data_IF_668895967022
#
_entry.id   IF_668895967022
#
_cell.length_a   1.000
_cell.length_b   1.000
_cell.length_c   1.000
_cell.angle_alpha   90.00
_cell.angle_beta   90.00
_cell.angle_gamma   90.00
#
_symmetry.space_group_name_H-M   'P 1'
#
loop_
_entity.id
_entity.type
_entity.pdbx_description
1 polymer ?
#
# COMPACT_ATOMS: atom_id res chain seq x y z
N UNK A 1 -19.41 14.92 9.06
CA UNK A 1 -18.91 15.31 10.80
C UNK A 1 -19.07 14.17 11.15
N UNK A 2 -18.12 13.05 11.23
CA UNK A 2 -18.39 12.01 12.25
C UNK A 2 -16.61 11.30 12.44
N UNK A 3 -15.29 12.30 12.78
CA UNK A 3 -14.26 11.14 12.97
C UNK A 3 -13.86 12.12 14.30
N UNK A 4 -14.14 13.53 14.37
CA UNK A 4 -13.61 13.70 16.45
C UNK A 4 -13.74 12.79 17.39
N UNK A 5 -15.59 12.38 16.68
CA UNK A 5 -15.81 11.91 18.02
C UNK A 5 -15.06 10.09 18.10
N UNK A 6 -14.56 9.55 17.10
CA UNK A 6 -14.10 8.25 17.60
C UNK A 6 -12.02 8.38 17.72
N UNK A 7 -11.60 9.53 18.06
CA UNK A 7 -10.44 9.34 18.65
C UNK A 7 -11.28 10.46 20.28
N UNK A 8 -12.04 10.60 20.90
CA UNK A 8 -12.47 11.42 22.05
C UNK A 8 -11.52 10.23 22.97
N UNK A 9 -11.29 10.73 23.73
CA UNK A 9 -10.41 10.05 24.87
C UNK A 9 -9.87 8.75 24.78
N UNK A 10 -9.34 8.80 23.02
CA UNK A 10 -7.83 8.28 22.93
C UNK A 10 -6.84 8.51 22.95
N UNK A 11 -5.63 7.64 23.30
CA UNK A 11 -4.34 7.96 23.48
C UNK A 11 -3.36 8.54 22.49
N UNK A 12 -2.87 9.41 22.25
CA UNK A 12 -2.05 10.14 20.83
C UNK A 12 -2.04 8.98 20.26
N UNK A 13 -0.89 7.80 20.72
CA UNK A 13 -0.15 6.97 20.06
C UNK A 13 -1.38 5.53 19.66
N UNK A 14 -2.43 5.99 19.89
CA UNK A 14 -3.71 4.65 19.83
C UNK A 14 -3.45 4.37 18.46
N UNK A 15 -3.55 3.22 17.47
CA UNK A 15 -3.58 3.43 16.60
C UNK A 15 -4.62 1.67 15.75
N UNK A 16 -5.44 1.54 14.83
CA UNK A 16 -5.84 0.76 14.22
C UNK A 16 -5.36 -0.08 13.33
N UNK A 17 -3.92 0.70 12.20
CA UNK A 17 -3.73 -0.23 11.25
C UNK A 17 -2.91 0.58 11.06
N UNK A 18 -1.32 -0.05 9.78
CA UNK A 18 -0.27 0.64 9.41
C UNK A 18 -0.67 0.71 8.05
N UNK A 19 -0.08 1.60 7.46
CA UNK A 19 0.22 1.74 6.08
C UNK A 19 1.54 1.71 5.88
N UNK A 20 2.22 0.30 5.39
CA UNK A 20 3.91 0.02 5.33
C UNK A 20 4.15 0.14 3.18
N UNK A 21 4.50 1.73 3.31
CA UNK A 21 5.36 2.30 1.79
C UNK A 21 6.18 1.09 1.95
N UNK A 22 6.66 0.99 0.77
CA UNK A 22 7.84 0.24 0.61
C UNK A 22 8.41 -0.04 -1.07
N UNK A 23 9.86 0.81 -1.08
CA UNK A 23 10.24 0.80 -2.26
C UNK A 23 9.54 2.55 -2.97
N UNK A 24 9.04 3.18 -2.01
CA UNK A 24 8.08 4.46 -2.63
C UNK A 24 8.85 5.50 -2.86
N UNK A 25 8.81 6.44 -3.73
CA UNK A 25 9.68 8.05 -3.56
C UNK A 25 8.88 8.53 -2.74
N UNK A 26 9.31 9.82 -2.23
CA UNK A 26 8.89 10.68 -1.72
C UNK A 26 7.71 11.48 -1.60
N UNK A 27 7.62 11.34 -3.36
CA UNK A 27 5.83 11.93 -3.70
C UNK A 27 4.99 11.08 -2.95
N UNK A 28 4.76 9.97 -3.37
CA UNK A 28 3.80 8.94 -2.35
C UNK A 28 3.52 8.93 -0.87
N UNK A 29 4.90 9.38 -0.06
CA UNK A 29 4.82 9.53 1.14
C UNK A 29 4.30 11.19 1.42
N UNK A 30 4.27 11.92 0.66
CA UNK A 30 3.96 13.55 0.70
C UNK A 30 2.71 13.52 0.35
N UNK A 31 2.07 12.77 -0.24
CA UNK A 31 0.84 12.55 -1.15
C UNK A 31 0.16 12.08 -0.04
N UNK A 32 0.30 10.81 0.33
CA UNK A 32 -0.37 10.03 1.95
C UNK A 32 -0.53 11.52 2.88
N UNK A 33 0.15 11.67 3.38
CA UNK A 33 0.19 12.60 4.15
C UNK A 33 -0.61 14.13 4.36
N UNK A 34 -0.32 14.74 2.82
CA UNK A 34 -1.37 15.69 2.81
C UNK A 34 -2.49 15.34 2.67
N UNK A 35 -2.84 14.27 1.66
CA UNK A 35 -4.18 13.49 1.73
C UNK A 35 -4.99 13.03 3.21
N UNK A 36 -4.39 12.69 4.40
CA UNK A 36 -4.68 12.04 5.63
C UNK A 36 -4.92 13.76 6.35
N UNK A 37 -3.73 14.81 6.35
CA UNK A 37 -4.40 16.12 6.79
C UNK A 37 -5.24 16.59 6.24
N UNK A 38 -5.43 16.67 4.88
CA UNK A 38 -6.54 17.59 4.31
C UNK A 38 -8.36 16.41 4.84
N UNK A 39 -8.24 15.46 4.87
CA UNK A 39 -9.70 14.61 5.06
C UNK A 39 -9.77 14.95 6.53
N UNK A 40 -9.09 14.83 7.42
CA UNK A 40 -8.92 15.14 8.79
C UNK A 40 -10.17 13.79 9.14
N UNK A 41 -9.96 12.69 8.54
CA UNK A 41 -11.09 11.67 9.03
C UNK A 41 -10.18 10.37 9.23
N UNK A 42 -8.73 10.48 9.65
CA UNK A 42 -8.23 9.40 10.29
C UNK A 42 -7.01 10.55 11.15
N UNK A 43 -5.96 10.35 12.28
CA UNK A 43 -4.64 10.34 12.62
C UNK A 43 -3.51 9.81 12.55
N UNK A 44 -2.49 10.01 12.06
CA UNK A 44 -1.54 9.43 11.92
C UNK A 44 -0.69 9.78 12.85
N UNK A 45 -0.52 8.45 13.93
CA UNK A 45 -0.30 8.77 15.29
C UNK A 45 1.34 8.32 15.42
N UNK A 46 1.79 7.64 14.24
CA UNK A 46 3.22 7.67 14.30
C UNK A 46 3.80 7.06 13.08
N UNK A 47 5.19 7.61 13.10
CA UNK A 47 5.70 7.51 11.21
C UNK A 47 7.08 7.24 11.79
N UNK A 48 7.29 6.16 11.13
CA UNK A 48 8.77 5.16 11.87
C UNK A 48 8.97 4.35 10.30
N UNK A 49 10.33 5.26 9.83
CA UNK A 49 11.26 5.07 8.96
C UNK A 49 11.86 3.36 9.20
N UNK A 50 11.50 2.52 8.22
CA UNK A 50 12.56 1.24 8.33
C UNK A 50 13.03 1.21 7.29
N UNK A 51 13.72 -0.36 7.10
CA UNK A 51 14.53 -0.89 6.01
C UNK A 51 13.72 -0.68 4.60
N UNK A 52 13.64 -0.02 3.26
CA UNK A 52 13.35 -0.42 2.43
C UNK A 52 12.15 0.44 2.27
N UNK A 53 11.70 1.92 2.99
CA UNK A 53 10.81 2.63 2.84
C UNK A 53 10.15 2.80 4.64
N UNK A 54 8.70 3.25 4.70
CA UNK A 54 8.27 3.64 5.99
C UNK A 54 6.76 3.42 6.42
N UNK A 55 6.36 3.25 7.67
CA UNK A 55 5.60 2.94 8.62
C UNK A 55 4.59 4.08 8.84
N UNK A 56 3.02 4.13 8.33
CA UNK A 56 2.41 5.23 9.11
C UNK A 56 1.40 4.40 9.90
N UNK A 57 1.11 4.85 10.84
CA UNK A 57 0.56 3.78 11.91
C UNK A 57 -1.34 5.13 11.98
N UNK A 58 -2.63 4.74 11.74
CA UNK A 58 -3.15 4.57 11.27
C UNK A 58 -4.27 4.92 12.90
N UNK A 59 -4.64 5.49 13.05
CA UNK A 59 -5.88 5.29 14.15
C UNK A 59 -6.86 5.49 13.71
N UNK A 60 -7.49 4.85 12.27
CA UNK A 60 -8.72 4.38 11.90
C UNK A 60 -8.63 3.43 10.58
N UNK A 61 -9.01 2.20 10.93
CA UNK A 61 -8.35 0.81 9.95
C UNK A 61 -9.44 1.06 8.71
N UNK A 62 -10.70 2.10 8.48
CA UNK A 62 -11.51 1.90 7.61
C UNK A 62 -11.12 2.93 6.54
N UNK A 63 -10.58 3.97 7.13
CA UNK A 63 -9.85 5.09 6.38
C UNK A 63 -8.42 4.83 5.67
N UNK A 64 -7.81 4.02 6.43
CA UNK A 64 -6.54 3.21 6.27
C UNK A 64 -6.65 2.42 4.64
N UNK A 65 -7.77 1.62 4.89
CA UNK A 65 -7.38 0.60 3.45
C UNK A 65 -8.26 1.48 2.39
N UNK A 66 -9.06 2.43 2.81
CA UNK A 66 -9.36 3.85 1.51
C UNK A 66 -8.34 4.26 1.00
N UNK A 67 -7.61 4.71 1.82
CA UNK A 67 -5.99 5.85 1.46
C UNK A 67 -5.14 4.24 0.65
N UNK A 68 -5.24 3.28 1.15
CA UNK A 68 -4.78 1.87 0.59
C UNK A 68 -4.97 1.78 -1.12
N UNK A 69 -6.69 1.92 -1.21
CA UNK A 69 -7.35 1.61 -2.73
C UNK A 69 -6.99 3.15 -3.54
N UNK A 70 -7.11 4.59 -2.72
CA UNK A 70 -6.62 5.47 -3.77
C UNK A 70 -5.38 5.80 -4.19
N UNK A 71 -4.09 5.28 -3.23
CA UNK A 71 -3.02 4.92 -3.52
C UNK A 71 -2.62 3.97 -5.07
N UNK A 72 -3.46 2.86 -4.88
CA UNK A 72 -2.57 1.81 -5.95
C UNK A 72 -3.68 2.32 -6.88
N UNK A 73 -4.75 3.60 -7.10
CA UNK A 73 -5.31 3.75 -8.25
C UNK A 73 -4.45 5.11 -9.10
N UNK A 74 -4.15 5.94 -7.72
CA UNK A 74 -2.97 7.23 -8.03
C UNK A 74 -1.51 6.68 -8.54
N UNK A 75 -0.79 5.62 -8.14
CA UNK A 75 0.64 5.39 -8.32
C UNK A 75 0.71 3.86 -8.74
N UNK A 76 1.44 3.51 -9.62
CA UNK A 76 1.97 2.29 -10.21
C UNK A 76 2.53 1.31 -9.00
N UNK A 77 2.10 0.07 -8.27
CA UNK A 77 2.78 -0.60 -7.31
C UNK A 77 1.19 -1.50 -6.93
N UNK A 78 2.12 -2.17 -6.23
CA UNK A 78 1.00 -3.25 -5.53
C UNK A 78 0.47 -3.03 -4.07
N UNK A 79 -0.70 -3.26 -3.92
CA UNK A 79 -1.05 -3.08 -2.81
C UNK A 79 -1.33 -4.30 -2.36
N UNK A 80 -1.08 -4.62 -0.81
CA UNK A 80 -1.36 -6.00 0.34
C UNK A 80 -2.32 -5.93 1.07
N UNK A 81 -2.78 -6.40 1.38
CA UNK A 81 -3.44 -6.11 2.81
C UNK A 81 -3.62 -7.43 4.18
N UNK A 82 -3.54 -7.40 4.80
CA UNK A 82 -3.91 -8.55 5.93
C UNK A 82 -4.05 -8.07 7.34
N UNK A 83 -5.19 -8.50 8.00
CA UNK A 83 -5.43 -8.47 9.23
C UNK A 83 -4.64 -9.42 10.56
N UNK A 84 -4.65 -8.96 11.71
CA UNK A 84 -4.30 -9.53 12.97
C UNK A 84 -5.12 -9.38 13.99
N UNK A 85 -5.53 -10.57 14.66
CA UNK A 85 -6.38 -9.98 16.00
C UNK A 85 -5.12 -9.56 16.90
N UNK A 86 -6.43 -8.55 17.40
CA UNK A 86 -5.09 -7.39 18.82
C UNK A 86 -5.55 -7.92 19.74
N UNK A 87 -6.92 -8.42 19.79
CA UNK A 87 -7.89 -8.44 21.26
C UNK A 87 -9.20 -9.10 20.90
N UNK A 88 -9.69 -9.23 22.02
CA UNK A 88 -11.23 -9.47 22.11
C UNK A 88 -11.76 -8.78 23.34
N UNK A 89 -12.72 -7.69 22.85
CA UNK A 89 -13.51 -7.02 23.82
C UNK A 89 -13.88 -7.64 25.32
N UNK A 90 -13.68 -7.85 26.45
CA UNK A 90 -14.08 -8.22 27.69
C UNK A 90 -15.68 -7.57 27.84
N UNK A 91 -15.91 -6.74 27.23
CA UNK A 91 -17.15 -6.45 27.25
C UNK A 91 -18.42 -7.00 26.38
N UNK A 92 -17.87 -6.86 25.15
CA UNK A 92 -19.26 -6.98 24.22
C UNK A 92 -18.55 -8.60 23.61
N UNK A 93 -17.53 -9.53 23.51
CA UNK A 93 -17.01 -10.29 23.46
C UNK A 93 -16.41 -10.13 21.54
N UNK A 94 -16.50 -9.24 21.36
CA UNK A 94 -15.76 -8.57 19.79
C UNK A 94 -14.27 -8.86 19.90
N UNK A 95 -14.10 -9.57 18.82
CA UNK A 95 -12.53 -9.00 18.03
C UNK A 95 -12.44 -7.90 17.94
N UNK A 96 -11.18 -7.67 18.39
CA UNK A 96 -10.92 -6.31 17.84
C UNK A 96 -9.53 -6.72 17.15
N UNK A 97 -9.57 -6.56 15.57
CA UNK A 97 -8.40 -6.56 14.77
C UNK A 97 -7.41 -5.60 14.63
N UNK A 98 -6.51 -5.75 14.00
CA UNK A 98 -5.36 -4.51 13.96
C UNK A 98 -4.85 -4.48 11.94
N UNK A 99 -4.80 -3.82 11.28
CA UNK A 99 -5.37 -3.66 9.80
C UNK A 99 -4.13 -3.89 9.37
N UNK A 100 -2.95 -4.34 8.66
CA UNK A 100 -1.68 -3.71 7.79
C UNK A 100 -2.40 -3.58 6.19
N UNK A 101 -1.90 -2.67 6.13
CA UNK A 101 -1.77 -1.74 4.55
C UNK A 101 -0.35 -2.42 3.76
N UNK A 102 -0.09 -2.67 3.29
CA UNK A 102 1.31 -2.27 2.15
C UNK A 102 1.00 -1.91 0.68
N UNK A 103 1.35 -1.03 0.66
CA UNK A 103 2.15 -0.31 -0.63
C UNK A 103 3.27 -0.44 -1.34
N UNK A 104 3.50 -1.45 -2.31
CA UNK A 104 4.53 -0.90 -2.81
C UNK A 104 4.78 -0.64 -4.59
N UNK A 105 5.62 0.44 -4.41
CA UNK A 105 5.77 1.38 -5.85
C UNK A 105 6.31 -0.09 -6.93
N UNK A 106 6.16 0.20 -7.78
CA UNK A 106 6.86 -0.59 -9.30
C UNK A 106 7.70 0.21 -9.74
N UNK A 107 8.96 -0.16 -9.81
CA UNK A 107 10.54 0.77 -10.43
C UNK A 107 10.20 0.91 -12.15
N UNK A 108 8.86 0.39 -12.33
CA UNK A 108 8.53 0.53 -14.28
C UNK A 108 6.94 1.24 -13.82
N UNK A 109 7.19 2.22 -15.14
CA UNK A 109 6.03 3.13 -15.54
C UNK A 109 5.18 2.12 -16.33
N UNK A 110 3.82 1.82 -15.78
CA UNK A 110 3.08 1.12 -16.67
C UNK A 110 2.35 1.58 -17.72
N UNK A 111 2.62 0.75 -19.29
CA UNK A 111 1.76 1.20 -20.49
C UNK A 111 3.55 1.59 -20.79
N UNK A 112 4.72 2.06 -20.79
CA UNK A 112 6.09 1.70 -20.96
C UNK A 112 6.88 0.34 -21.27
N UNK A 113 7.45 0.40 -22.92
CA UNK A 113 8.22 -0.39 -23.06
C UNK A 113 9.40 -0.81 -22.11
N UNK A 114 10.04 -1.79 -21.55
CA UNK A 114 11.42 -2.25 -21.05
C UNK A 114 11.97 -3.35 -21.46
N UNK A 115 12.82 -3.70 -21.22
CA UNK A 115 13.39 -5.05 -21.41
C UNK A 115 13.45 -5.81 -19.90
N UNK A 116 12.49 -7.10 -19.93
CA UNK A 116 12.41 -7.93 -19.32
C UNK A 116 12.65 -9.75 -19.92
N UNK A 117 13.76 -10.02 -19.43
CA UNK A 117 14.45 -11.03 -19.45
C UNK A 117 14.94 -11.20 -20.95
N UNK A 118 15.91 -10.02 -21.86
CA UNK A 118 15.85 -9.94 -23.51
C UNK A 118 14.35 -9.61 -24.07
N UNK A 119 13.58 -9.85 -23.62
CA UNK A 119 12.24 -9.60 -24.64
C UNK A 119 11.47 -7.60 -24.12
N UNK A 120 11.53 -7.29 -25.29
CA UNK A 120 10.93 -5.48 -24.82
C UNK A 120 9.50 -5.90 -24.84
N UNK A 121 9.08 -5.64 -23.36
CA UNK A 121 7.42 -5.67 -22.66
C UNK A 121 7.11 -4.03 -22.70
N UNK A 122 6.05 -4.29 -22.33
CA UNK A 122 4.55 -2.92 -21.08
C UNK A 122 3.70 -3.98 -20.53
N UNK A 123 4.51 -3.25 -18.98
CA UNK A 123 3.20 -3.49 -18.50
C UNK A 123 1.53 -3.07 -18.84
N UNK A 124 0.58 -4.00 -18.62
CA UNK A 124 -0.77 -4.09 -19.10
C UNK A 124 -1.34 -3.66 -17.70
N UNK A 125 -1.28 -4.68 -16.48
CA UNK A 125 -2.12 -5.32 -15.67
C UNK A 125 -1.06 -5.31 -14.42
N UNK A 126 -1.36 -5.22 -13.10
CA UNK A 126 -0.45 -5.95 -12.25
C UNK A 126 -1.65 -5.65 -10.87
N UNK A 127 -1.69 -7.18 -10.45
CA UNK A 127 -1.99 -7.59 -9.22
C UNK A 127 -1.57 -8.75 -8.31
N UNK A 128 -2.12 -9.83 -8.45
CA UNK A 128 -1.22 -10.83 -8.27
C UNK A 128 -0.47 -11.60 -9.01
N UNK A 129 -0.93 -11.34 -10.46
CA UNK A 129 0.01 -11.72 -11.52
C UNK A 129 0.46 -10.53 -12.23
N UNK A 130 1.43 -10.11 -13.09
CA UNK A 130 1.59 -9.38 -13.70
C UNK A 130 1.46 -9.73 -15.22
N UNK A 131 1.13 -8.64 -16.13
CA UNK A 131 0.48 -9.22 -17.16
C UNK A 131 1.20 -8.34 -18.15
N UNK A 132 1.88 -8.92 -18.99
CA UNK A 132 2.91 -8.03 -20.24
C UNK A 132 2.36 -8.32 -21.02
N UNK A 133 2.93 -7.44 -22.35
CA UNK A 133 2.28 -7.15 -23.55
C UNK A 133 4.15 -6.85 -24.52
N UNK A 134 4.35 -7.90 -25.46
CA UNK A 134 5.54 -7.76 -26.11
C UNK A 134 5.15 -6.89 -27.46
N UNK A 135 6.22 -5.96 -27.82
CA UNK A 135 5.81 -5.79 -29.17
C UNK A 135 5.49 -6.23 -30.25
N UNK A 136 5.56 -7.58 -29.96
CA UNK A 136 4.76 -8.88 -31.48
C UNK A 136 3.34 -8.61 -31.15
N UNK A 137 2.77 -8.22 -29.71
CA UNK A 137 1.35 -8.33 -29.46
C UNK A 137 1.69 -9.83 -28.15
N UNK A 138 2.31 -10.54 -28.17
CA UNK A 138 2.41 -11.72 -26.98
C UNK A 138 1.89 -11.25 -26.04
N UNK A 139 1.43 -12.03 -25.29
CA UNK A 139 0.86 -11.80 -23.96
C UNK A 139 1.75 -12.69 -22.96
N UNK A 140 2.76 -12.30 -21.91
CA UNK A 140 3.25 -13.11 -20.98
C UNK A 140 2.55 -12.67 -19.18
N UNK A 141 2.14 -13.76 -18.40
CA UNK A 141 1.71 -13.69 -17.14
C UNK A 141 2.45 -14.25 -16.57
N UNK A 142 2.94 -13.58 -15.08
CA UNK A 142 4.21 -14.19 -14.36
C UNK A 142 3.53 -13.33 -12.89
N UNK A 143 3.70 -14.69 -12.46
CA UNK A 143 3.92 -14.33 -10.48
C UNK A 143 4.52 -13.15 -10.54
N UNK A 144 3.60 -12.06 -9.08
CA UNK A 144 4.34 -11.06 -8.99
C UNK A 144 6.01 -10.93 -8.43
N UNK A 145 5.97 -11.59 -7.34
CA UNK A 145 7.31 -12.07 -6.94
C UNK A 145 7.98 -12.52 -7.67
N UNK A 146 7.74 -13.31 -8.52
CA UNK A 146 8.80 -13.40 -9.47
C UNK A 146 9.49 -12.71 -10.61
N UNK A 147 8.13 -12.02 -10.83
CA UNK A 147 8.50 -10.58 -11.58
C UNK A 147 9.22 -9.06 -10.98
N UNK A 148 8.81 -9.07 -9.82
CA UNK A 148 9.78 -8.00 -8.85
C UNK A 148 11.59 -9.14 -8.71
N UNK A 149 11.31 -9.64 -8.20
CA UNK A 149 12.62 -10.50 -8.46
C UNK A 149 13.77 -10.56 -9.55
N UNK A 150 13.17 -10.97 -10.85
CA UNK A 150 13.64 -10.87 -11.81
C UNK A 150 14.21 -9.63 -12.36
N UNK A 151 13.43 -8.79 -12.53
CA UNK A 151 13.34 -7.04 -12.57
C UNK A 151 14.19 -6.51 -11.71
N UNK A 152 14.93 -7.06 -10.65
CA UNK A 152 15.67 -6.64 -9.31
C UNK A 152 17.14 -6.55 -9.89
N UNK A 153 16.94 -8.02 -10.66
CA UNK A 153 18.43 -8.64 -11.13
C UNK A 153 18.62 -8.14 -12.81
N UNK A 154 17.71 -7.49 -13.39
CA UNK A 154 18.17 -6.99 -14.29
C UNK A 154 18.56 -5.62 -14.08
N UNK A 155 18.37 -4.38 -13.39
CA UNK A 155 18.73 -3.47 -13.11
C UNK A 155 20.25 -2.86 -12.04
#
# INVERSE_FOLDING_TARGET
MVVINKLKGKHPDYYEGILQLRDCPDEVINWVRKTVAKDKRARISKDKKVRGGRDLYFSDQHYLQRIGKKLKETFPGILKKSSKLFTVSRVSGKEVHRVNVMFRSLPVKVGKFFDYLGEEVKIVKVDKMVTLLSKDGRRFVVKLDVFLHNLRSAL
#
